data_IF_249195031595
#
_entry.id   IF_249195031595
#
_cell.length_a   1.000
_cell.length_b   1.000
_cell.length_c   1.000
_cell.angle_alpha   90.00
_cell.angle_beta   90.00
_cell.angle_gamma   90.00
#
_symmetry.space_group_name_H-M   'P 1'
#
loop_
_entity.id
_entity.type
_entity.pdbx_description
1 polymer ?
#
# COMPACT_ATOMS: atom_id res chain seq x y z
N UNK A 1 -7.89 27.09 2.17
CA UNK A 1 -9.02 26.09 1.97
C UNK A 1 -8.73 25.59 0.61
N UNK A 2 -7.75 25.17 -0.11
CA UNK A 2 -7.37 24.90 -1.27
C UNK A 2 -7.88 23.75 -1.10
N UNK A 3 -8.06 22.35 -2.24
CA UNK A 3 -7.86 20.91 -2.39
C UNK A 3 -7.33 20.55 -3.31
N UNK A 4 -5.79 19.68 -3.05
CA UNK A 4 -5.27 18.81 -4.38
C UNK A 4 -6.06 17.79 -4.68
N UNK A 5 -5.74 18.25 -5.47
CA UNK A 5 -6.43 16.89 -6.98
C UNK A 5 -5.40 16.18 -8.00
N UNK A 6 -5.63 15.00 -8.44
CA UNK A 6 -4.80 13.80 -9.10
C UNK A 6 -5.67 12.90 -9.30
N UNK A 7 -5.86 11.62 -9.22
CA UNK A 7 -6.66 10.70 -9.75
C UNK A 7 -8.09 11.02 -9.87
N UNK A 8 -8.37 12.20 -8.36
CA UNK A 8 -9.72 12.40 -8.18
C UNK A 8 -10.51 11.38 -7.88
N UNK A 9 -10.11 10.04 -7.40
CA UNK A 9 -10.98 8.43 -6.90
C UNK A 9 -11.42 8.65 -5.52
N UNK A 10 -10.97 9.70 -4.96
CA UNK A 10 -11.51 10.17 -3.57
C UNK A 10 -12.24 10.93 -3.44
N UNK A 11 -11.61 12.65 -4.06
CA UNK A 11 -12.16 13.89 -3.97
C UNK A 11 -13.33 13.68 -4.65
N UNK A 12 -13.37 12.93 -6.16
CA UNK A 12 -14.88 13.61 -6.82
C UNK A 12 -16.17 12.77 -6.70
N UNK A 13 -16.03 11.50 -6.06
CA UNK A 13 -17.26 10.67 -5.11
C UNK A 13 -17.61 11.47 -4.00
N UNK A 14 -16.46 12.76 -3.00
CA UNK A 14 -16.57 12.55 -1.85
C UNK A 14 -17.62 14.19 -2.47
N UNK A 15 -16.83 14.90 -3.51
CA UNK A 15 -17.97 16.52 -3.75
C UNK A 15 -19.21 16.26 -4.42
N UNK A 16 -19.14 14.71 -5.38
CA UNK A 16 -20.72 14.46 -5.93
C UNK A 16 -21.52 14.30 -4.78
N UNK A 17 -21.17 13.60 -3.59
CA UNK A 17 -21.89 13.38 -2.61
C UNK A 17 -22.55 14.50 -1.64
N UNK A 18 -21.98 15.89 -2.20
CA UNK A 18 -21.60 16.81 -1.19
C UNK A 18 -21.17 17.19 -0.08
N UNK A 19 -20.30 15.78 0.52
CA UNK A 19 -19.85 15.77 1.61
C UNK A 19 -18.45 16.49 2.14
N UNK A 20 -17.88 17.19 0.85
CA UNK A 20 -16.82 18.54 0.32
C UNK A 20 -17.13 19.33 -0.80
N UNK A 21 -17.06 21.00 0.06
CA UNK A 21 -17.40 21.62 -0.96
C UNK A 21 -15.84 22.59 -1.45
N UNK A 22 -14.75 22.14 -1.45
CA UNK A 22 -14.07 22.71 -1.51
C UNK A 22 -13.94 24.37 -2.56
N UNK A 23 -13.77 25.52 -1.87
CA UNK A 23 -13.74 26.69 -2.77
C UNK A 23 -12.57 26.40 -4.16
N UNK A 24 -11.87 26.18 -3.40
CA UNK A 24 -10.79 25.72 -4.73
C UNK A 24 -10.21 24.85 -4.88
N UNK A 25 -9.81 23.98 -6.20
CA UNK A 25 -9.33 22.97 -6.68
C UNK A 25 -8.03 23.12 -7.16
N UNK A 26 -6.60 22.26 -6.77
CA UNK A 26 -5.38 22.63 -7.49
C UNK A 26 -5.28 21.10 -8.00
N UNK A 27 -5.37 20.57 -9.55
CA UNK A 27 -4.90 19.91 -10.42
C UNK A 27 -3.43 19.80 -10.25
N UNK A 28 -2.70 18.47 -10.06
CA UNK A 28 -1.51 18.04 -9.77
C UNK A 28 -0.90 17.30 -11.00
N UNK A 29 -2.08 17.10 -11.79
CA UNK A 29 -1.77 16.08 -12.93
C UNK A 29 -0.65 16.32 -13.84
N UNK A 30 -0.89 17.98 -14.13
CA UNK A 30 0.23 18.79 -14.88
C UNK A 30 1.51 19.15 -14.68
N UNK A 31 1.76 18.91 -13.24
CA UNK A 31 3.09 19.27 -12.55
C UNK A 31 4.20 18.27 -13.36
N UNK A 32 4.96 19.22 -14.19
CA UNK A 32 6.12 18.16 -14.54
C UNK A 32 7.01 17.72 -13.77
N UNK A 33 7.22 16.30 -13.42
CA UNK A 33 7.77 15.49 -13.03
C UNK A 33 7.71 15.23 -11.23
N UNK A 34 6.16 15.08 -11.66
CA UNK A 34 5.75 14.14 -10.42
C UNK A 34 5.09 12.91 -10.80
N UNK A 35 4.83 12.73 -12.53
CA UNK A 35 4.81 11.70 -12.82
C UNK A 35 6.04 10.48 -13.36
N UNK A 36 6.06 9.27 -13.38
CA UNK A 36 7.21 8.11 -14.19
C UNK A 36 7.86 7.61 -13.10
N UNK A 37 8.47 6.52 -13.55
CA UNK A 37 9.06 5.27 -13.00
C UNK A 37 10.30 5.24 -13.38
N UNK A 38 11.65 5.31 -12.22
CA UNK A 38 13.01 5.43 -12.77
C UNK A 38 13.33 4.48 -11.95
N UNK A 39 14.72 3.95 -12.46
CA UNK A 39 15.82 3.27 -11.06
C UNK A 39 16.63 4.57 -10.97
N UNK A 40 16.78 4.80 -9.20
CA UNK A 40 17.42 5.55 -8.28
C UNK A 40 17.80 4.33 -7.55
N UNK A 41 19.75 4.00 -8.30
CA UNK A 41 20.52 3.65 -7.41
C UNK A 41 19.71 1.86 -7.05
N UNK A 42 19.85 1.70 -6.09
CA UNK A 42 19.28 0.30 -5.69
C UNK A 42 17.68 0.83 -5.26
N UNK A 43 17.08 1.26 -5.70
CA UNK A 43 15.60 1.65 -5.26
C UNK A 43 14.66 2.10 -6.74
N UNK A 44 13.80 1.52 -6.19
CA UNK A 44 12.87 1.80 -7.82
C UNK A 44 12.31 3.10 -7.41
N UNK A 45 11.85 4.16 -8.01
CA UNK A 45 11.53 5.24 -8.02
C UNK A 45 9.74 5.69 -8.29
N UNK A 46 8.97 6.11 -7.90
CA UNK A 46 7.82 6.22 -9.05
C UNK A 46 6.90 7.46 -8.16
N UNK A 47 6.80 8.74 -9.05
CA UNK A 47 6.28 9.36 -9.32
C UNK A 47 4.92 9.65 -8.15
N UNK A 48 4.85 10.85 -7.91
CA UNK A 48 2.90 10.60 -6.96
C UNK A 48 1.97 10.84 -7.88
N UNK A 49 1.92 11.25 -8.84
CA UNK A 49 0.70 11.12 -10.12
C UNK A 49 0.70 9.96 -11.12
N UNK A 50 1.56 9.34 -10.79
CA UNK A 50 2.22 8.20 -11.48
C UNK A 50 0.71 7.45 -11.32
N UNK A 51 0.11 6.59 -12.45
CA UNK A 51 -1.39 5.97 -12.17
C UNK A 51 -1.17 4.60 -11.61
N UNK A 52 -2.26 3.79 -11.11
CA UNK A 52 -2.30 2.77 -10.63
C UNK A 52 -2.04 1.56 -12.17
N UNK A 53 -2.32 1.72 -13.34
CA UNK A 53 -2.43 0.64 -14.46
C UNK A 53 -0.77 1.36 -14.83
N UNK A 54 -0.44 2.51 -14.64
CA UNK A 54 1.35 2.41 -15.42
C UNK A 54 2.09 1.72 -14.59
N UNK A 55 2.02 1.60 -13.13
CA UNK A 55 2.70 1.15 -12.42
C UNK A 55 2.50 -0.73 -12.20
N UNK A 56 1.29 -1.18 -12.80
CA UNK A 56 1.07 -2.11 -13.12
C UNK A 56 1.60 -2.76 -14.49
N UNK A 57 1.69 -2.11 -15.60
CA UNK A 57 2.02 -2.43 -16.58
C UNK A 57 3.39 -2.34 -17.05
N UNK A 58 4.31 -1.52 -16.51
CA UNK A 58 5.67 -1.24 -16.08
C UNK A 58 6.51 -2.25 -16.30
N UNK A 59 7.20 -2.21 -17.24
CA UNK A 59 8.31 -3.61 -17.25
C UNK A 59 9.83 -2.79 -16.33
N UNK A 60 9.76 -1.83 -15.98
CA UNK A 60 10.79 -1.56 -15.03
C UNK A 60 10.21 -2.01 -13.22
N UNK A 61 8.81 -1.78 -13.35
CA UNK A 61 8.57 -2.20 -11.82
C UNK A 61 8.45 -3.65 -11.77
N UNK A 62 7.94 -3.99 -12.37
CA UNK A 62 7.61 -5.77 -12.83
C UNK A 62 8.98 -6.71 -12.49
N UNK A 63 10.28 -6.34 -13.50
CA UNK A 63 11.87 -6.46 -13.20
C UNK A 63 12.10 -6.48 -11.69
N UNK A 64 11.94 -4.53 -10.99
CA UNK A 64 12.04 -4.51 -9.99
C UNK A 64 12.22 -5.10 -8.82
N UNK A 65 10.32 -5.08 -8.92
CA UNK A 65 9.21 -5.64 -7.47
C UNK A 65 8.18 -5.72 -8.04
N UNK A 66 8.42 -7.18 -8.58
CA UNK A 66 7.25 -7.76 -9.15
C UNK A 66 5.39 -7.54 -8.47
N UNK A 67 5.74 -8.36 -7.24
CA UNK A 67 4.72 -7.81 -6.08
C UNK A 67 4.21 -6.67 -5.91
N UNK A 68 4.76 -5.20 -6.51
CA UNK A 68 4.47 -4.03 -6.15
C UNK A 68 3.55 -3.82 -7.92
N UNK A 69 4.28 -4.45 -9.10
CA UNK A 69 2.83 -4.57 -10.25
C UNK A 69 1.79 -5.28 -10.29
N UNK A 70 1.71 -6.16 -9.47
CA UNK A 70 0.46 -7.34 -9.05
C UNK A 70 -0.24 -6.48 -8.02
N UNK A 71 -0.03 -5.94 -7.34
CA UNK A 71 -0.26 -5.27 -6.10
C UNK A 71 -1.09 -4.08 -7.10
N UNK A 72 -0.37 -3.45 -7.66
CA UNK A 72 -1.31 -1.90 -8.34
C UNK A 72 -2.34 -2.97 -9.18
N UNK A 73 -1.66 -3.66 -10.10
CA UNK A 73 -2.83 -4.83 -10.74
C UNK A 73 -4.03 -5.26 -10.37
N UNK A 74 -4.22 -5.27 -9.01
CA UNK A 74 -5.74 -5.65 -8.64
C UNK A 74 -5.83 -4.52 -7.72
N UNK A 75 -6.08 -3.64 -7.68
CA UNK A 75 -6.68 -2.00 -7.29
C UNK A 75 -7.40 -1.93 -8.03
N UNK A 76 -8.91 -1.98 -6.97
CA UNK A 76 -10.34 -1.50 -7.74
C UNK A 76 -10.45 -2.23 -9.50
N UNK A 77 -11.00 -1.28 -10.44
CA UNK A 77 -11.14 -2.43 -11.55
C UNK A 77 -10.58 -1.53 -12.69
N UNK A 78 -10.51 -1.39 -14.25
CA UNK A 78 -9.55 -1.01 -14.91
C UNK A 78 -9.73 0.67 -14.89
N UNK A 79 -10.85 0.93 -14.77
CA UNK A 79 -11.08 2.59 -14.88
C UNK A 79 -10.77 3.50 -13.49
N UNK A 80 -10.77 2.99 -12.16
CA UNK A 80 -10.23 3.52 -11.50
C UNK A 80 -8.38 3.17 -11.44
N UNK A 81 -8.11 2.42 -12.03
CA UNK A 81 -6.40 1.98 -12.51
C UNK A 81 -5.74 3.18 -13.69
N UNK A 82 -6.90 3.28 -14.41
CA UNK A 82 -6.35 4.53 -15.19
C UNK A 82 -6.29 5.91 -14.75
N UNK A 83 -7.23 6.36 -13.35
CA UNK A 83 -7.37 7.82 -12.90
C UNK A 83 -6.67 7.50 -11.45
N UNK A 84 -6.62 6.84 -10.90
CA UNK A 84 -5.90 6.94 -9.39
C UNK A 84 -4.75 6.42 -9.46
N UNK A 85 -3.62 7.07 -9.17
CA UNK A 85 -2.64 7.45 -8.77
C UNK A 85 -1.88 7.22 -7.33
N UNK A 86 -0.60 6.76 -7.61
CA UNK A 86 0.22 6.01 -6.04
C UNK A 86 -0.07 7.09 -4.97
N UNK A 87 0.60 8.32 -5.43
CA UNK A 87 0.36 9.28 -4.50
C UNK A 87 -0.80 9.75 -3.64
N UNK A 88 -2.12 9.83 -4.33
CA UNK A 88 -3.43 10.20 -4.04
C UNK A 88 -3.50 8.94 -3.21
N UNK A 89 -3.68 7.90 -3.34
CA UNK A 89 -3.65 6.54 -2.71
C UNK A 89 -2.91 6.75 -1.11
N UNK A 90 -1.57 6.83 -1.27
CA UNK A 90 -0.83 7.17 -0.17
C UNK A 90 -1.34 8.38 0.95
N UNK A 91 -1.66 9.31 0.05
CA UNK A 91 -1.92 11.33 1.10
C UNK A 91 -3.48 10.42 1.32
N UNK A 92 -3.97 10.18 0.93
CA UNK A 92 -5.67 9.76 1.31
C UNK A 92 -5.64 8.60 2.36
N UNK A 93 -4.27 7.77 2.54
CA UNK A 93 -4.36 6.54 3.62
C UNK A 93 -5.54 5.74 4.22
N UNK A 94 -6.89 5.52 2.86
CA UNK A 94 -7.48 4.97 3.47
C UNK A 94 -6.79 3.48 3.79
N UNK A 95 -7.71 2.80 5.22
CA UNK A 95 -7.30 1.83 5.92
C UNK A 95 -7.09 0.41 4.66
N UNK A 96 -8.43 0.36 4.32
CA UNK A 96 -8.32 -0.56 2.51
C UNK A 96 -7.74 -0.24 1.58
N UNK A 97 -6.65 0.75 1.27
CA UNK A 97 -5.75 0.78 0.51
C UNK A 97 -4.49 -0.17 0.30
N UNK A 98 -4.13 -0.60 -0.54
CA UNK A 98 -3.17 -1.60 -1.35
C UNK A 98 -1.80 -1.33 -0.47
N UNK A 99 -1.78 -0.18 -1.55
CA UNK A 99 0.24 0.74 -1.15
C UNK A 99 0.14 0.48 -0.08
N UNK A 100 0.04 1.04 1.18
CA UNK A 100 0.39 1.76 2.58
C UNK A 100 1.17 -0.08 3.06
N UNK A 101 0.88 -1.19 2.38
CA UNK A 101 1.08 -2.75 3.22
C UNK A 101 2.59 -2.53 2.36
N UNK A 102 2.32 -2.20 0.66
CA UNK A 102 3.92 -2.23 0.26
C UNK A 102 4.72 -1.17 0.73
N UNK A 103 4.38 0.03 1.18
CA UNK A 103 5.55 0.98 1.68
C UNK A 103 6.26 0.59 2.50
N UNK A 104 5.18 -0.15 3.68
CA UNK A 104 5.91 -0.74 5.30
C UNK A 104 6.56 -1.88 5.09
N UNK A 105 6.17 -2.77 4.28
CA UNK A 105 6.56 -4.02 3.89
C UNK A 105 8.36 -3.98 3.58
N UNK A 106 8.13 -2.74 2.31
CA UNK A 106 9.70 -2.86 1.19
C UNK A 106 10.14 -1.28 2.17
N UNK A 107 9.94 -0.84 3.12
CA UNK A 107 10.40 0.37 4.04
C UNK A 107 11.02 1.20 3.10
N UNK A 108 9.46 1.71 2.29
CA UNK A 108 9.98 3.02 1.42
C UNK A 108 10.23 4.69 2.45
N UNK A 109 10.01 4.89 1.14
CA UNK A 109 10.95 6.72 2.11
C UNK A 109 9.82 7.21 0.90
N UNK A 110 8.89 8.05 1.37
CA UNK A 110 7.62 8.99 0.76
C UNK A 110 8.41 10.48 0.68
N UNK A 111 8.90 11.11 -0.33
CA UNK A 111 9.51 12.33 -0.73
C UNK A 111 8.32 13.39 -0.90
N UNK A 112 8.37 14.26 -0.22
CA UNK A 112 7.52 15.02 -0.70
C UNK A 112 8.30 16.38 -1.10
N UNK A 113 7.56 17.32 -1.36
CA UNK A 113 8.09 18.66 -1.74
C UNK A 113 8.87 19.53 -0.88
N UNK A 114 9.20 19.11 0.82
CA UNK A 114 9.54 19.74 2.05
C UNK A 114 11.13 18.58 2.00
N UNK A 115 10.62 17.34 2.50
CA UNK A 115 11.16 16.48 3.05
C UNK A 115 11.11 15.21 3.00
N UNK A 116 11.59 13.96 3.39
CA UNK A 116 11.71 12.40 3.18
C UNK A 116 11.36 12.06 4.54
N UNK A 117 10.47 11.69 4.23
CA UNK A 117 9.40 10.82 5.47
C UNK A 117 9.48 9.03 5.36
N UNK A 118 9.88 8.57 6.12
CA UNK A 118 9.81 6.80 6.31
C UNK A 118 8.39 6.38 6.15
N UNK A 119 8.49 5.17 6.15
CA UNK A 119 6.88 4.62 5.65
C UNK A 119 6.34 4.56 7.02
N UNK A 120 6.95 4.11 8.24
CA UNK A 120 6.42 4.10 9.41
C UNK A 120 6.31 4.95 10.05
N UNK A 121 6.89 6.21 10.09
CA UNK A 121 6.71 7.19 10.32
C UNK A 121 5.38 8.24 9.35
N UNK A 122 5.03 7.87 8.37
CA UNK A 122 3.99 8.75 7.05
C UNK A 122 2.75 8.04 7.60
N UNK A 123 2.31 7.27 7.92
CA UNK A 123 0.87 6.44 8.03
C UNK A 123 0.64 6.39 9.62
N UNK A 124 -0.58 7.21 9.85
CA UNK A 124 -0.34 7.83 11.54
C UNK A 124 -1.80 7.76 12.36
N UNK A 125 -2.66 6.68 11.31
CA UNK A 125 -3.85 6.03 11.90
C UNK A 125 -5.07 6.77 10.64
N UNK A 126 -6.09 5.85 10.66
CA UNK A 126 -7.27 6.52 9.92
C UNK A 126 -6.98 7.49 9.02
N UNK A 127 -6.65 7.34 7.61
CA UNK A 127 -7.34 8.83 6.84
C UNK A 127 -6.23 9.93 7.51
N UNK A 128 -5.21 10.12 8.14
CA UNK A 128 -4.14 10.54 8.46
C UNK A 128 -2.44 10.04 8.42
N UNK A 129 -2.08 11.05 7.88
CA UNK A 129 -0.53 10.65 7.81
C UNK A 129 0.31 11.90 7.93
N UNK A 130 1.56 12.13 8.24
CA UNK A 130 2.47 12.91 8.60
C UNK A 130 2.67 14.50 7.50
N UNK A 131 2.00 14.19 6.45
CA UNK A 131 1.81 15.55 5.78
C UNK A 131 1.01 16.85 6.55
N UNK A 132 1.77 17.98 6.23
CA UNK A 132 1.38 19.13 6.74
C UNK A 132 0.59 19.76 5.59
N UNK A 133 -0.03 21.05 5.76
CA UNK A 133 -1.05 21.33 4.73
C UNK A 133 -0.58 21.78 3.61
N UNK A 134 0.67 22.30 3.94
CA UNK A 134 0.72 22.56 2.63
C UNK A 134 2.53 21.62 1.80
N UNK A 135 2.04 20.53 2.50
CA UNK A 135 3.30 19.41 1.64
C UNK A 135 2.38 18.83 0.54
N UNK A 136 3.18 17.85 -0.37
CA UNK A 136 2.99 17.37 -1.03
C UNK A 136 3.74 16.07 -1.78
N UNK A 137 3.03 14.96 -1.88
CA UNK A 137 3.85 13.68 -2.31
C UNK A 137 4.37 13.83 -3.82
N UNK A 138 5.66 14.04 -3.92
CA UNK A 138 6.38 14.36 -5.35
C UNK A 138 7.05 12.52 -5.61
N UNK A 139 7.08 11.55 -5.09
CA UNK A 139 7.94 10.28 -5.08
C UNK A 139 7.68 9.22 -4.16
N UNK A 140 7.34 8.26 -4.36
CA UNK A 140 8.10 7.15 -3.80
C UNK A 140 9.04 6.01 -4.14
N UNK A 141 10.00 6.44 -2.69
CA UNK A 141 11.01 5.63 -3.04
C UNK A 141 10.86 4.03 -2.61
N UNK A 142 11.21 3.02 -3.25
CA UNK A 142 11.28 1.38 -2.88
C UNK A 142 12.41 0.78 -2.23
N UNK A 143 13.34 0.45 -1.81
CA UNK A 143 13.87 -0.36 -1.79
C UNK A 143 13.88 -1.58 -2.56
N UNK A 144 14.62 -2.49 -3.20
CA UNK A 144 14.57 -3.63 -3.97
C UNK A 144 14.75 -4.85 -2.96
N UNK A 145 13.90 -5.72 -2.76
CA UNK A 145 14.04 -6.84 -2.19
C UNK A 145 14.40 -7.93 -2.47
N UNK A 146 14.82 -8.89 -1.98
CA UNK A 146 15.37 -10.01 -2.84
C UNK A 146 14.12 -11.02 -2.42
N UNK A 147 13.16 -11.10 -2.28
CA UNK A 147 11.88 -11.95 -2.58
C UNK A 147 10.66 -10.92 -1.96
N UNK A 148 9.75 -10.81 -2.52
CA UNK A 148 8.44 -10.13 -2.03
C UNK A 148 7.24 -10.71 -2.61
N UNK A 149 5.68 -10.92 -2.02
CA UNK A 149 4.72 -11.26 -2.58
C UNK A 149 3.56 -10.42 -1.75
N UNK A 150 2.69 -10.38 -2.56
CA UNK A 150 1.30 -9.14 -2.01
C UNK A 150 0.11 -10.99 -2.52
N UNK A 151 -0.61 -10.90 -1.76
CA UNK A 151 -2.06 -11.29 -1.24
C UNK A 151 -3.14 -10.65 -0.92
N UNK A 152 -4.05 -10.93 -1.59
CA UNK A 152 -5.53 -9.81 -0.78
C UNK A 152 -6.48 -10.94 -1.33
N UNK A 153 -7.75 -10.80 0.24
CA UNK A 153 -8.49 -11.14 -0.21
C UNK A 153 -9.52 -9.82 0.13
N UNK A 154 -10.09 -9.76 -1.39
CA UNK A 154 -10.95 -8.52 -1.75
C UNK A 154 -12.51 -8.96 -1.47
N UNK A 155 -12.86 -7.18 -1.34
CA UNK A 155 -14.68 -7.36 -1.32
C UNK A 155 -14.74 -7.54 -2.31
N UNK A 156 -16.31 -8.77 -2.42
CA UNK A 156 -16.25 -8.44 -3.81
C UNK A 156 -17.20 -7.65 -4.63
N UNK A 157 -17.89 -6.46 -3.94
CA UNK A 157 -18.52 -5.42 -4.64
C UNK A 157 -17.56 -4.39 -5.19
N UNK A 158 -16.74 -3.82 -3.93
CA UNK A 158 -16.11 -2.50 -3.51
C UNK A 158 -14.89 -2.75 -4.46
N UNK A 159 -13.69 -4.44 -4.33
CA UNK A 159 -12.52 -4.84 -4.62
C UNK A 159 -11.66 -3.79 -3.88
N UNK A 160 -12.07 -3.33 -2.74
CA UNK A 160 -11.12 -3.31 -1.71
C UNK A 160 -10.34 -4.49 -1.18
N UNK A 161 -9.46 -3.92 -0.04
CA UNK A 161 -8.78 -5.41 0.59
C UNK A 161 -9.59 -5.62 1.77
N UNK A 162 -11.00 -6.57 2.04
CA UNK A 162 -10.97 -7.06 3.44
C UNK A 162 -10.01 -7.51 4.20
N UNK A 163 -8.55 -7.86 3.48
CA UNK A 163 -7.39 -8.06 4.23
C UNK A 163 -6.54 -8.16 3.41
N UNK A 164 -5.22 -7.43 3.38
CA UNK A 164 -3.93 -7.83 2.29
C UNK A 164 -2.92 -7.81 2.96
N UNK A 165 -1.90 -8.45 2.76
CA UNK A 165 -0.44 -8.85 3.06
C UNK A 165 0.55 -9.08 2.02
N UNK A 166 1.41 -8.00 2.65
CA UNK A 166 2.21 -7.55 1.49
C UNK A 166 3.69 -8.52 2.74
N UNK A 167 4.47 -9.20 2.00
CA UNK A 167 5.58 -10.11 2.49
C UNK A 167 6.82 -9.50 2.03
N UNK A 168 7.88 -9.29 2.48
CA UNK A 168 8.93 -8.92 1.55
C UNK A 168 10.59 -9.31 2.69
N UNK A 169 11.09 -10.05 1.81
CA UNK A 169 12.33 -10.14 2.73
C UNK A 169 13.44 -9.41 2.00
N UNK A 170 13.70 -8.09 2.66
CA UNK A 170 14.87 -7.30 2.46
C UNK A 170 16.40 -8.04 2.45
N UNK A 171 17.27 -7.13 1.94
CA UNK A 171 18.74 -7.60 2.43
C UNK A 171 19.30 -7.64 3.80
N UNK A 172 18.62 -7.18 4.75
CA UNK A 172 19.06 -7.36 6.39
C UNK A 172 17.62 -7.92 7.25
N UNK A 173 16.69 -7.79 6.67
CA UNK A 173 15.17 -8.32 7.59
C UNK A 173 14.13 -8.92 6.76
N UNK A 174 13.25 -9.14 7.10
CA UNK A 174 11.99 -9.44 6.62
C UNK A 174 10.87 -8.45 7.61
N UNK A 175 9.88 -8.53 6.30
CA UNK A 175 8.87 -7.44 7.04
C UNK A 175 7.56 -8.41 6.28
N UNK A 176 6.50 -8.22 7.20
CA UNK A 176 4.99 -8.20 6.59
C UNK A 176 4.16 -6.98 7.49
N UNK A 177 3.40 -6.88 6.32
CA UNK A 177 2.74 -5.65 6.36
C UNK A 177 0.87 -6.19 5.95
N UNK A 178 0.02 -5.70 6.73
CA UNK A 178 -1.39 -5.62 6.42
C UNK A 178 -1.96 -4.56 6.44
N UNK A 179 -3.13 -4.88 5.52
CA UNK A 179 -4.32 -3.52 4.84
C UNK A 179 -5.08 -4.25 4.99
N UNK A 180 -5.80 -3.55 5.29
CA UNK A 180 -7.84 -3.60 5.39
C UNK A 180 -8.09 -4.32 6.41
N UNK A 181 -7.29 -4.93 7.50
CA UNK A 181 -7.65 -5.41 8.93
C UNK A 181 -7.97 -4.51 10.03
N UNK A 182 -6.90 -3.80 10.25
CA UNK A 182 -6.44 -2.68 11.25
C UNK A 182 -7.58 -1.65 11.29
N UNK A 183 -7.92 -1.57 12.80
CA UNK A 183 -9.01 -0.59 13.27
C UNK A 183 -8.22 0.92 13.06
N UNK A 184 -7.02 0.99 12.96
CA UNK A 184 -6.53 2.26 13.09
C UNK A 184 -5.70 2.55 11.62
N UNK A 185 -5.47 1.77 10.79
CA UNK A 185 -5.31 1.35 9.38
C UNK A 185 -4.15 0.24 9.12
N UNK A 186 -3.09 0.17 7.95
CA UNK A 186 -1.56 -0.41 8.02
C UNK A 186 -1.03 -0.63 9.26
N UNK A 187 -0.45 -1.93 9.35
CA UNK A 187 0.31 -2.50 10.42
C UNK A 187 1.36 -3.42 10.05
N UNK A 188 2.08 -3.75 10.78
CA UNK A 188 3.09 -4.29 10.93
C UNK A 188 3.01 -5.97 12.10
N UNK A 189 3.16 -7.28 11.55
CA UNK A 189 3.03 -7.96 12.05
C UNK A 189 4.14 -8.71 12.26
N UNK A 190 5.02 -8.12 13.67
CA UNK A 190 6.50 -8.14 14.18
C UNK A 190 6.53 -9.79 14.49
N UNK A 191 5.80 -10.56 15.24
CA UNK A 191 5.56 -11.98 15.58
C UNK A 191 5.84 -12.69 14.09
N UNK A 192 5.35 -12.79 13.10
CA UNK A 192 5.66 -13.04 11.85
C UNK A 192 7.18 -13.05 11.13
N UNK A 193 7.08 -11.33 10.93
CA UNK A 193 8.64 -11.29 10.80
C UNK A 193 10.02 -11.82 11.74
N UNK A 194 10.15 -11.68 12.80
CA UNK A 194 10.89 -12.72 13.60
C UNK A 194 11.05 -14.14 13.47
N UNK A 195 9.65 -14.74 13.25
CA UNK A 195 9.64 -16.02 12.34
C UNK A 195 10.36 -16.62 11.27
N UNK A 196 9.85 -15.53 10.57
CA UNK A 196 10.55 -15.80 9.24
C UNK A 196 11.68 -15.38 8.78
N UNK A 197 12.49 -14.42 9.55
CA UNK A 197 13.90 -13.95 10.06
C UNK A 197 15.06 -15.16 9.68
N UNK A 198 14.35 -16.14 10.66
CA UNK A 198 14.69 -17.07 11.16
C UNK A 198 15.20 -18.24 10.21
N UNK A 199 13.78 -18.44 9.15
CA UNK A 199 13.89 -19.43 8.37
C UNK A 199 12.59 -18.84 7.45
N UNK A 200 12.90 -18.15 5.87
CA UNK A 200 12.07 -17.60 5.36
C UNK A 200 11.18 -18.83 4.66
N UNK A 201 10.23 -19.06 5.31
CA UNK A 201 9.25 -20.79 4.77
C UNK A 201 7.72 -20.11 5.42
N UNK A 202 6.68 -20.42 4.89
CA UNK A 202 5.07 -20.89 5.15
C UNK A 202 5.15 -21.34 6.36
N UNK A 203 6.04 -22.73 6.57
CA UNK A 203 5.22 -23.39 7.56
C UNK A 203 6.13 -22.61 9.08
N UNK A 204 6.84 -21.66 9.35
CA UNK A 204 7.10 -21.55 10.54
C UNK A 204 6.17 -20.40 10.73
N UNK A 205 5.21 -20.30 10.11
CA UNK A 205 4.09 -19.50 10.45
C UNK A 205 2.92 -19.77 10.91
N UNK A 206 2.94 -21.52 11.20
CA UNK A 206 1.92 -22.72 11.49
C UNK A 206 1.22 -22.84 12.69
N UNK A 207 0.48 -22.13 13.00
CA UNK A 207 0.00 -21.93 14.61
C UNK A 207 0.57 -21.17 15.11
N UNK A 208 0.82 -20.36 14.84
CA UNK A 208 1.31 -18.41 14.72
C UNK A 208 0.10 -17.63 15.48
N UNK A 209 -0.29 -17.07 16.26
CA UNK A 209 -1.71 -16.76 16.53
C UNK A 209 -2.02 -15.16 16.00
N UNK A 210 -2.39 -14.84 15.17
CA UNK A 210 -2.68 -13.06 15.13
C UNK A 210 -4.04 -13.01 15.96
N UNK A 211 -3.68 -11.92 16.77
CA UNK A 211 -4.90 -11.07 17.63
C UNK A 211 -5.49 -10.63 16.72
N UNK A 212 -7.21 -10.91 17.20
CA UNK A 212 -8.67 -10.21 16.67
C UNK A 212 -8.64 -8.98 17.42
N UNK A 213 -7.84 -8.69 18.34
CA UNK A 213 -7.27 -7.09 19.10
C UNK A 213 -6.89 -6.27 18.27
N UNK A 214 -7.82 -4.98 18.19
CA UNK A 214 -7.33 -3.63 17.03
C UNK A 214 -7.86 -4.00 15.44
N UNK A 215 -8.16 -4.84 15.15
CA UNK A 215 -8.80 -5.30 14.09
C UNK A 215 -10.28 -5.24 13.77
N UNK A 216 -10.95 -4.63 12.26
CA UNK A 216 -11.78 -4.17 12.09
C UNK A 216 -12.99 -4.79 12.82
N UNK A 217 -14.56 -4.84 13.04
CA UNK A 217 -15.80 -5.84 12.74
C UNK A 217 -16.93 -5.50 12.92
N UNK A 218 -17.02 -5.80 11.00
CA UNK A 218 -18.36 -5.22 10.37
C UNK A 218 -19.07 -5.99 9.54
N UNK A 219 -19.59 -5.63 9.04
CA UNK A 219 -20.95 -6.27 8.25
C UNK A 219 -20.33 -7.27 6.81
N UNK A 220 -19.16 -7.11 6.71
CA UNK A 220 -17.97 -7.99 5.66
C UNK A 220 -17.16 -8.98 6.57
N UNK A 221 -16.89 -8.64 7.87
CA UNK A 221 -16.18 -10.11 8.80
C UNK A 221 -15.89 -8.99 9.70
N UNK A 222 -16.21 -10.20 10.93
CA UNK A 222 -15.43 -10.11 12.05
C UNK A 222 -13.96 -9.93 12.05
N UNK A 223 -13.43 -9.32 13.49
CA UNK A 223 -12.01 -9.72 14.00
C UNK A 223 -11.45 -10.34 14.20
N UNK A 224 -12.29 -11.73 14.08
CA UNK A 224 -11.53 -13.49 14.50
C UNK A 224 -11.24 -13.86 13.00
N UNK A 225 -12.74 -13.47 12.14
CA UNK A 225 -12.34 -13.62 10.72
C UNK A 225 -11.70 -13.42 10.15
N UNK A 226 -11.24 -11.83 9.98
CA UNK A 226 -10.07 -11.16 9.94
C UNK A 226 -8.78 -11.25 10.21
N UNK A 227 -8.37 -11.84 11.42
CA UNK A 227 -7.45 -12.63 12.14
C UNK A 227 -7.37 -14.02 11.29
N UNK A 228 -7.84 -14.81 11.23
CA UNK A 228 -7.82 -15.78 10.62
C UNK A 228 -7.06 -15.87 9.16
N UNK A 229 -7.78 -14.86 8.45
CA UNK A 229 -7.62 -14.51 6.89
C UNK A 229 -6.14 -14.03 6.87
N UNK A 230 -5.95 -13.40 7.81
CA UNK A 230 -4.17 -12.40 7.83
C UNK A 230 -3.50 -13.78 7.82
N UNK A 231 -3.53 -14.89 8.93
CA UNK A 231 -2.70 -15.63 9.20
C UNK A 231 -2.53 -16.72 7.31
N UNK A 232 -3.62 -16.74 6.99
CA UNK A 232 -3.62 -17.73 5.46
C UNK A 232 -3.25 -16.96 4.72
N UNK A 233 -3.43 -15.61 4.08
CA UNK A 233 -2.88 -14.46 3.49
C UNK A 233 -1.36 -14.78 3.58
N UNK A 234 -0.67 -14.62 4.73
CA UNK A 234 0.38 -14.79 5.29
C UNK A 234 1.49 -15.90 4.40
N UNK A 235 0.67 -17.02 4.95
CA UNK A 235 1.10 -17.81 4.36
C UNK A 235 1.55 -18.16 2.87
N UNK A 236 0.07 -18.04 1.90
CA UNK A 236 0.34 -17.94 0.65
C UNK A 236 1.57 -16.80 -0.02
N UNK A 237 1.27 -15.66 0.61
CA UNK A 237 2.40 -14.43 0.35
C UNK A 237 4.05 -14.99 0.18
N UNK A 238 4.41 -15.83 1.37
CA UNK A 238 5.25 -16.22 1.80
C UNK A 238 5.93 -17.63 1.05
N UNK A 239 4.77 -18.10 0.44
CA UNK A 239 4.73 -19.60 -1.11
C UNK A 239 5.06 -18.72 -2.52
N UNK A 240 4.32 -17.47 -2.52
CA UNK A 240 4.27 -16.84 -3.89
C UNK A 240 5.90 -16.17 -3.67
N UNK A 241 6.40 -15.70 -2.77
CA UNK A 241 7.70 -15.14 -2.77
C UNK A 241 8.83 -15.99 -2.57
N UNK A 242 8.30 -17.26 -2.30
CA UNK A 242 9.65 -18.32 -2.58
C UNK A 242 9.53 -18.86 -4.40
N UNK A 243 8.33 -19.22 -4.88
CA UNK A 243 8.18 -19.75 -6.22
C UNK A 243 8.76 -18.63 -7.57
N UNK A 244 8.99 -16.60 -6.99
CA UNK A 244 9.45 -16.31 -8.07
C UNK A 244 10.86 -15.82 -7.60
N UNK A 245 11.33 -16.84 -7.12
CA UNK A 245 13.26 -16.41 -6.73
C UNK A 245 14.05 -18.18 -7.43
#
# INVERSE_FOLDING_TARGET
DAKLIAGGHTLVPVMKQRLAAPPHIVDLTRIEGLSGIEMKGRSLAIGATTKHAEVADSVTVREAIPALAELAGVIGDPAVRHKGTIGGSIANNDPTADYPAACLALGATIVTNKRRIKAEEFFQGLFTTALEADEIITRVMFPLPKKAAYEKFRNQASRYALVGVFVARMPSEVRVAVTGAGADGVFRLTAFEEALKKRFSSKVLDGLPVSADGLNSDLHGSAEYRAHLIGVLARRAVDAANNRG
#
